data_IF_923971033320
#
_entry.id   IF_923971033320
#
_cell.length_a   1.000
_cell.length_b   1.000
_cell.length_c   1.000
_cell.angle_alpha   90.00
_cell.angle_beta   90.00
_cell.angle_gamma   90.00
#
_symmetry.space_group_name_H-M   'P 1'
#
loop_
_entity.id
_entity.type
_entity.pdbx_description
1 polymer ?
#
# COMPACT_ATOMS: atom_id res chain seq x y z
N UNK A 1 21.92 -29.55 -30.96
CA UNK A 1 20.39 -30.07 -30.20
C UNK A 1 20.46 -31.68 -30.21
N UNK A 2 20.47 -32.15 -28.66
CA UNK A 2 20.80 -33.56 -28.54
C UNK A 2 19.30 -33.77 -28.50
N UNK A 3 19.09 -35.16 -28.75
CA UNK A 3 17.29 -36.38 -28.79
C UNK A 3 17.66 -36.77 -27.83
N UNK A 4 16.27 -36.89 -27.52
CA UNK A 4 15.40 -37.75 -26.76
C UNK A 4 15.07 -39.13 -27.26
N UNK A 5 15.04 -40.22 -26.46
CA UNK A 5 15.12 -41.95 -26.62
C UNK A 5 13.82 -41.93 -25.88
N UNK A 6 12.80 -42.38 -26.33
CA UNK A 6 11.51 -43.26 -25.68
C UNK A 6 12.16 -44.15 -25.78
N UNK A 7 11.25 -45.35 -24.64
CA UNK A 7 10.96 -46.49 -24.34
C UNK A 7 9.67 -46.97 -23.28
N UNK A 8 9.05 -47.13 -24.84
CA UNK A 8 8.02 -48.41 -24.94
C UNK A 8 7.59 -48.95 -23.18
N UNK A 9 6.15 -49.71 -23.28
CA UNK A 9 5.26 -50.22 -22.20
C UNK A 9 5.66 -51.76 -21.58
N UNK A 10 5.34 -51.92 -20.51
CA UNK A 10 5.03 -53.64 -19.97
C UNK A 10 3.72 -53.62 -19.46
N UNK A 11 2.99 -54.50 -19.46
CA UNK A 11 1.42 -54.70 -19.14
C UNK A 11 1.22 -55.85 -18.44
N UNK A 12 0.51 -55.92 -17.40
CA UNK A 12 -0.86 -56.76 -17.02
C UNK A 12 -0.05 -58.22 -16.10
N UNK A 13 -0.69 -58.88 -15.09
CA UNK A 13 -2.11 -58.98 -14.64
C UNK A 13 -1.73 -59.36 -12.94
N UNK A 14 -3.13 -59.32 -12.40
CA UNK A 14 -2.89 -59.75 -11.09
C UNK A 14 -3.15 -60.98 -10.75
N UNK A 15 -3.15 -61.28 -8.81
CA UNK A 15 -3.78 -62.43 -8.05
C UNK A 15 -4.41 -61.62 -6.95
N UNK A 16 -5.57 -62.63 -6.64
CA UNK A 16 -6.57 -62.64 -5.25
C UNK A 16 -5.91 -63.96 -4.03
N UNK A 17 -6.62 -63.36 -3.36
CA UNK A 17 -7.47 -63.87 -2.06
C UNK A 17 -8.01 -63.40 -1.06
N UNK A 18 -9.07 -63.18 -0.78
CA UNK A 18 -10.11 -62.88 -0.08
C UNK A 18 -10.37 -63.29 1.93
N UNK A 19 -10.49 -62.48 2.62
CA UNK A 19 -11.83 -62.57 4.07
C UNK A 19 -11.84 -61.46 4.75
N UNK A 20 -12.71 -61.25 5.05
CA UNK A 20 -13.33 -60.56 6.39
C UNK A 20 -13.66 -61.09 7.66
N UNK A 21 -13.55 -60.47 8.97
CA UNK A 21 -14.43 -59.09 9.42
C UNK A 21 -13.18 -58.65 10.60
N UNK A 22 -13.80 -57.66 11.76
CA UNK A 22 -14.88 -57.65 12.13
C UNK A 22 -14.66 -55.60 12.44
N UNK A 23 -15.63 -55.49 13.67
CA UNK A 23 -15.74 -54.27 13.98
C UNK A 23 -14.50 -53.78 15.14
N UNK A 24 -14.35 -52.33 14.99
CA UNK A 24 -14.88 -51.14 15.98
C UNK A 24 -14.54 -49.70 15.35
N UNK A 25 -15.29 -48.71 15.77
CA UNK A 25 -15.61 -47.58 15.25
C UNK A 25 -15.63 -46.43 16.57
N UNK A 26 -14.02 -46.29 16.74
CA UNK A 26 -14.00 -45.23 17.81
C UNK A 26 -13.76 -43.31 16.58
N UNK A 27 -15.37 -42.73 16.84
CA UNK A 27 -15.22 -41.43 17.17
C UNK A 27 -14.59 -40.92 15.99
N UNK A 28 -15.08 -39.95 14.99
CA UNK A 28 -14.75 -38.74 13.95
C UNK A 28 -13.41 -38.00 14.73
N UNK A 29 -12.29 -37.94 14.50
CA UNK A 29 -11.83 -36.35 14.63
C UNK A 29 -12.47 -35.50 14.23
N UNK A 30 -13.19 -34.95 15.43
CA UNK A 30 -13.97 -33.44 15.41
C UNK A 30 -13.22 -32.61 14.46
N UNK A 31 -13.75 -31.93 13.83
CA UNK A 31 -12.99 -30.58 13.62
C UNK A 31 -11.80 -30.13 14.23
N UNK A 32 -10.53 -29.93 13.85
CA UNK A 32 -9.51 -29.17 14.79
C UNK A 32 -9.58 -27.54 15.09
N UNK A 33 -10.85 -27.36 15.72
CA UNK A 33 -10.37 -26.15 16.43
C UNK A 33 -9.10 -25.56 16.51
N UNK A 34 -8.02 -25.39 15.36
CA UNK A 34 -7.16 -24.82 16.14
C UNK A 34 -7.56 -23.30 16.13
N UNK A 35 -7.24 -22.27 16.82
CA UNK A 35 -7.56 -21.08 17.15
C UNK A 35 -6.71 -20.36 16.72
N UNK A 36 -7.14 -20.41 15.47
CA UNK A 36 -5.92 -19.53 14.56
C UNK A 36 -6.44 -18.33 13.86
N UNK A 37 -7.85 -17.66 14.05
CA UNK A 37 -8.44 -17.02 13.70
C UNK A 37 -7.81 -15.14 13.94
N UNK A 38 -6.94 -15.08 15.22
CA UNK A 38 -6.28 -13.67 14.81
C UNK A 38 -5.14 -13.22 14.53
N UNK A 39 -4.33 -14.03 13.76
CA UNK A 39 -2.98 -13.58 13.03
C UNK A 39 -3.20 -13.52 11.81
N UNK A 40 -4.29 -14.54 11.07
CA UNK A 40 -4.49 -14.28 10.20
C UNK A 40 -5.65 -13.02 9.57
N UNK A 41 -6.11 -12.48 10.38
CA UNK A 41 -6.88 -11.45 10.19
C UNK A 41 -6.22 -10.32 10.34
N UNK A 42 -4.97 -10.00 10.90
CA UNK A 42 -4.30 -8.92 11.08
C UNK A 42 -3.47 -8.75 9.74
N UNK A 43 -3.25 -10.10 9.18
CA UNK A 43 -2.19 -10.37 7.87
C UNK A 43 -3.08 -9.67 6.68
N UNK A 44 -4.49 -10.29 6.65
CA UNK A 44 -5.03 -9.48 5.62
C UNK A 44 -5.28 -8.28 6.01
N UNK A 45 -5.62 -7.62 6.99
CA UNK A 45 -5.92 -5.85 6.95
C UNK A 45 -4.56 -5.37 6.32
N UNK A 46 -3.31 -5.68 6.93
CA UNK A 46 -1.98 -5.25 6.53
C UNK A 46 -1.48 -5.34 4.85
N UNK A 47 -2.28 -6.41 4.48
CA UNK A 47 -1.93 -6.46 3.20
C UNK A 47 -2.84 -5.52 2.24
N UNK A 48 -4.59 -5.14 2.45
CA UNK A 48 -5.32 -5.07 2.37
C UNK A 48 -4.81 -3.32 1.98
N UNK A 49 -4.26 -2.72 3.19
CA UNK A 49 -4.12 -1.36 3.84
C UNK A 49 -3.09 -0.87 2.55
N UNK A 50 -2.06 -1.59 2.35
CA UNK A 50 -0.84 -1.30 1.60
C UNK A 50 -1.46 -1.39 0.13
N UNK A 51 -2.15 -2.33 -0.63
CA UNK A 51 -2.70 -1.90 -2.08
C UNK A 51 -3.12 -0.59 -1.73
N UNK A 52 -4.04 -0.32 -0.80
CA UNK A 52 -4.86 0.44 -0.59
C UNK A 52 -4.03 1.94 -0.77
N UNK A 53 -3.07 2.36 0.18
CA UNK A 53 -2.02 2.95 0.45
C UNK A 53 -1.42 3.18 -1.48
N UNK A 54 -1.07 2.42 -1.86
CA UNK A 54 -0.27 2.41 -3.21
C UNK A 54 -1.32 2.86 -4.17
N UNK A 55 -2.50 2.32 -4.44
CA UNK A 55 -3.60 3.00 -5.35
C UNK A 55 -3.90 4.16 -5.19
N UNK A 56 -4.15 4.86 -3.83
CA UNK A 56 -5.07 6.19 -3.33
C UNK A 56 -3.34 7.01 -4.14
N UNK A 57 -2.04 6.47 -3.83
CA UNK A 57 -1.38 7.45 -4.06
C UNK A 57 -0.73 7.45 -5.36
N UNK A 58 -0.90 6.31 -6.49
CA UNK A 58 -0.57 6.60 -7.63
C UNK A 58 -2.05 7.51 -8.19
N UNK A 59 -3.26 7.41 -7.78
CA UNK A 59 -4.34 8.19 -8.31
C UNK A 59 -3.66 9.58 -7.80
N UNK A 60 -3.87 9.93 -6.66
CA UNK A 60 -3.22 11.62 -6.25
C UNK A 60 -2.27 12.11 -7.06
N UNK A 61 -1.15 11.38 -7.56
CA UNK A 61 -0.23 11.91 -8.39
C UNK A 61 -0.95 11.65 -9.68
N UNK A 62 -1.53 10.75 -9.96
CA UNK A 62 -2.63 11.06 -11.81
C UNK A 62 -3.14 12.32 -11.58
N UNK A 63 -3.68 12.89 -10.41
CA UNK A 63 -4.95 13.93 -10.33
C UNK A 63 -3.74 15.32 -10.30
N UNK A 64 -2.57 15.33 -9.76
CA UNK A 64 -1.74 16.33 -9.39
C UNK A 64 -0.81 16.35 -10.98
N UNK A 65 -0.97 15.37 -11.77
CA UNK A 65 -0.61 15.47 -13.53
C UNK A 65 -1.56 16.46 -14.02
N UNK A 66 -2.39 15.81 -14.33
CA UNK A 66 -3.94 16.15 -14.55
C UNK A 66 -3.60 17.42 -14.26
N UNK A 67 -3.29 18.01 -13.43
CA UNK A 67 -4.36 19.55 -12.84
C UNK A 67 -2.74 20.31 -13.38
N UNK A 68 -1.57 19.68 -13.98
CA UNK A 68 -0.38 20.64 -14.01
C UNK A 68 -0.47 20.52 -15.85
N UNK A 69 -0.61 19.70 -16.49
CA UNK A 69 -1.32 19.43 -18.07
C UNK A 69 -2.53 19.70 -18.51
N UNK A 70 -3.76 20.50 -17.91
CA UNK A 70 -4.82 20.85 -17.90
C UNK A 70 -4.75 22.64 -17.47
N UNK A 71 -3.52 23.09 -17.43
CA UNK A 71 -3.13 24.43 -16.96
C UNK A 71 -3.44 25.16 -18.38
N UNK A 72 -4.35 25.65 -18.57
CA UNK A 72 -4.01 26.07 -19.92
C UNK A 72 -3.81 27.92 -19.70
N UNK A 73 -2.82 28.21 -18.98
CA UNK A 73 -2.65 29.66 -18.55
C UNK A 73 -1.09 29.81 -18.83
N UNK A 74 -0.51 30.46 -19.63
CA UNK A 74 0.43 30.63 -20.50
C UNK A 74 1.28 31.59 -19.23
N UNK A 75 2.67 31.56 -19.22
CA UNK A 75 3.46 32.74 -17.66
C UNK A 75 3.27 34.11 -18.22
N UNK A 76 3.30 34.12 -19.66
CA UNK A 76 3.15 35.25 -19.72
C UNK A 76 2.06 36.83 -19.80
N UNK A 77 1.36 35.49 -20.23
CA UNK A 77 -0.44 36.12 -19.84
C UNK A 77 -0.94 37.16 -18.77
N UNK A 78 0.49 36.01 -17.50
CA UNK A 78 0.07 36.58 -15.65
C UNK A 78 0.49 38.08 -15.87
N UNK A 79 -0.40 38.99 -15.84
CA UNK A 79 -0.41 40.59 -15.68
C UNK A 79 0.21 40.87 -14.31
N UNK A 80 -0.07 39.83 -13.30
CA UNK A 80 0.64 40.21 -11.76
C UNK A 80 1.93 39.22 -11.62
N UNK A 81 3.08 40.33 -11.26
CA UNK A 81 4.20 39.36 -10.55
C UNK A 81 3.97 38.48 -9.38
N UNK A 82 3.19 38.90 -8.79
CA UNK A 82 2.11 37.72 -7.72
C UNK A 82 1.89 36.47 -8.26
N UNK A 83 0.84 36.42 -9.21
CA UNK A 83 0.61 35.77 -9.90
C UNK A 83 1.55 34.74 -10.70
N UNK A 84 2.61 35.33 -10.79
CA UNK A 84 4.06 34.74 -11.75
C UNK A 84 4.73 33.55 -10.53
N UNK A 85 4.48 34.76 -9.46
CA UNK A 85 5.06 33.71 -8.03
C UNK A 85 4.45 32.67 -8.04
N UNK A 86 2.56 32.31 -7.33
CA UNK A 86 2.04 31.40 -7.33
C UNK A 86 2.20 30.51 -8.10
N UNK A 87 2.58 31.31 -9.70
CA UNK A 87 2.25 29.89 -10.79
C UNK A 87 3.50 29.06 -10.69
N UNK A 88 5.14 29.52 -10.55
CA UNK A 88 5.97 28.76 -10.61
C UNK A 88 5.61 27.99 -9.44
N UNK A 89 5.69 28.67 -8.04
CA UNK A 89 4.94 27.56 -6.80
C UNK A 89 4.45 26.66 -6.79
N UNK A 90 3.12 26.92 -7.44
CA UNK A 90 1.96 25.79 -7.90
C UNK A 90 2.96 24.64 -8.85
N UNK A 91 3.91 24.98 -9.78
CA UNK A 91 4.74 24.36 -10.69
C UNK A 91 5.56 23.19 -9.73
N UNK A 92 6.31 23.94 -9.04
CA UNK A 92 7.22 23.07 -8.17
C UNK A 92 6.42 22.31 -6.79
N UNK A 93 5.55 22.79 -6.25
CA UNK A 93 4.65 21.70 -5.40
C UNK A 93 4.06 21.16 -6.54
N UNK A 94 3.31 20.83 -7.23
CA UNK A 94 2.45 19.98 -8.12
C UNK A 94 3.93 18.79 -8.13
N UNK A 95 4.89 19.02 -8.84
CA UNK A 95 5.82 18.37 -8.96
C UNK A 95 6.35 17.60 -7.94
N UNK A 96 6.66 18.02 -6.83
CA UNK A 96 6.93 17.57 -5.51
C UNK A 96 5.47 16.01 -5.15
N UNK A 97 4.48 16.61 -5.00
CA UNK A 97 3.60 16.39 -4.35
C UNK A 97 3.38 14.53 -5.88
N UNK A 98 3.86 15.44 -6.73
CA UNK A 98 3.53 13.83 -8.32
C UNK A 98 5.22 12.74 -7.49
N UNK A 99 5.97 13.61 -6.94
CA UNK A 99 7.36 12.54 -6.95
C UNK A 99 6.90 11.49 -5.62
N UNK A 100 6.47 12.54 -4.44
CA UNK A 100 5.98 11.91 -3.21
C UNK A 100 5.10 10.40 -3.44
N UNK A 101 4.05 11.07 -3.58
CA UNK A 101 2.94 10.30 -4.32
C UNK A 101 3.52 8.62 -4.75
N UNK A 102 4.44 9.21 -6.22
CA UNK A 102 4.63 8.23 -6.70
C UNK A 102 5.79 7.27 -5.77
N UNK A 103 6.87 7.90 -5.48
CA UNK A 103 7.54 6.87 -4.67
C UNK A 103 6.86 6.14 -3.44
N UNK A 104 5.86 6.55 -3.15
CA UNK A 104 4.97 5.94 -2.22
C UNK A 104 3.99 4.77 -3.22
N UNK A 105 3.75 4.46 -4.22
CA UNK A 105 3.24 3.72 -4.71
C UNK A 105 4.34 2.46 -5.18
N UNK A 106 5.25 3.51 -6.22
CA UNK A 106 6.37 2.21 -6.11
C UNK A 106 6.98 1.86 -5.03
N UNK A 107 7.26 2.06 -3.71
CA UNK A 107 7.94 1.28 -3.03
C UNK A 107 6.64 0.71 -2.34
N UNK A 108 5.38 0.93 -2.57
CA UNK A 108 4.18 0.06 -2.09
C UNK A 108 4.53 -1.29 -2.54
N UNK A 109 4.34 -1.04 -4.30
CA UNK A 109 4.50 -2.26 -5.76
C UNK A 109 5.66 -3.09 -5.65
N UNK A 110 6.54 -2.41 -5.07
CA UNK A 110 7.78 -3.28 -4.91
C UNK A 110 7.65 -4.10 -3.70
N UNK A 111 7.63 -3.62 -1.97
CA UNK A 111 7.05 -4.63 -1.46
C UNK A 111 6.31 -5.75 -1.76
N UNK A 112 5.26 -5.78 -2.50
CA UNK A 112 4.42 -6.60 -2.65
C UNK A 112 5.04 -7.51 -3.86
N UNK A 113 5.57 -7.13 -4.91
CA UNK A 113 6.48 -7.88 -5.96
C UNK A 113 7.80 -8.68 -5.46
N UNK A 114 8.62 -8.23 -3.87
CA UNK A 114 9.17 -9.24 -3.73
C UNK A 114 8.44 -9.82 -2.47
N UNK A 115 7.34 -10.37 -2.09
CA UNK A 115 6.46 -11.34 -1.90
C UNK A 115 6.51 -10.61 -0.09
N UNK A 116 6.46 -9.43 0.26
CA UNK A 116 6.39 -8.99 1.26
C UNK A 116 5.15 -8.38 1.78
N UNK A 117 4.24 -8.41 0.56
CA UNK A 117 2.62 -8.13 0.67
C UNK A 117 1.95 -8.94 -0.67
N UNK A 118 1.30 -9.75 0.36
CA UNK A 118 0.18 -10.58 0.00
C UNK A 118 -0.79 -10.61 -0.48
N UNK A 119 -0.71 -9.97 -1.93
CA UNK A 119 -2.44 -10.01 -2.91
C UNK A 119 -2.01 -10.85 -3.82
N UNK A 120 -0.90 -11.05 -4.19
CA UNK A 120 -0.63 -12.21 -5.49
C UNK A 120 -0.44 -13.48 -4.98
N UNK A 121 0.14 -13.55 -3.75
CA UNK A 121 0.45 -14.84 -2.92
C UNK A 121 -0.32 -15.63 -2.11
N UNK A 122 -1.42 -14.76 -1.99
CA UNK A 122 -2.48 -15.55 -0.73
C UNK A 122 -3.75 -16.19 -1.98
N UNK A 123 -3.44 -16.35 -2.99
CA UNK A 123 -4.87 -16.91 -4.30
C UNK A 123 -3.60 -18.24 -4.30
N UNK A 124 -2.65 -18.49 -4.01
CA UNK A 124 -2.08 -20.17 -4.26
C UNK A 124 -2.54 -20.95 -3.11
N UNK A 125 -3.24 -21.94 -2.96
CA UNK A 125 -4.13 -23.02 -2.19
C UNK A 125 -2.97 -23.52 -1.70
N UNK A 126 -1.56 -23.76 -2.06
CA UNK A 126 -0.33 -24.79 -1.85
C UNK A 126 0.34 -23.93 -0.15
N UNK A 127 0.16 -22.42 -0.25
CA UNK A 127 0.65 -21.58 0.29
C UNK A 127 0.57 -21.61 1.97
N UNK A 128 -0.17 -22.63 2.47
CA UNK A 128 -1.05 -22.98 3.78
C UNK A 128 -0.43 -23.08 5.12
N UNK A 129 1.20 -23.22 5.55
CA UNK A 129 1.46 -23.76 6.69
C UNK A 129 2.70 -22.99 6.88
N UNK A 130 3.68 -22.87 6.15
CA UNK A 130 4.88 -21.75 6.05
C UNK A 130 4.82 -20.46 6.17
N UNK A 131 3.62 -19.63 5.47
CA UNK A 131 3.54 -18.71 5.27
C UNK A 131 2.84 -17.34 6.27
N UNK A 132 1.90 -17.73 7.45
CA UNK A 132 1.92 -17.23 8.58
C UNK A 132 3.32 -16.75 9.35
N UNK A 133 3.91 -17.87 9.58
CA UNK A 133 5.23 -17.69 10.58
C UNK A 133 6.47 -17.07 9.32
N UNK A 134 6.25 -16.68 7.61
CA UNK A 134 6.83 -16.05 7.28
C UNK A 134 6.82 -14.58 7.40
N UNK A 135 5.49 -14.28 7.69
CA UNK A 135 5.08 -12.75 7.84
C UNK A 135 5.72 -12.33 9.14
N UNK A 136 5.07 -13.27 10.00
CA UNK A 136 5.33 -12.86 11.55
C UNK A 136 6.99 -12.72 11.52
N UNK A 137 7.55 -13.57 11.11
CA UNK A 137 8.88 -13.30 10.95
C UNK A 137 9.85 -11.79 10.50
N UNK A 138 9.01 -11.52 9.36
CA UNK A 138 9.31 -10.59 8.34
C UNK A 138 8.73 -8.96 8.76
N UNK A 139 7.03 -9.28 10.47
CA UNK A 139 6.83 -8.18 10.88
C UNK A 139 7.22 -8.07 11.90
N UNK A 140 8.15 -8.81 12.96
CA UNK A 140 8.20 -8.86 14.45
C UNK A 140 10.16 -9.35 14.45
N UNK A 141 10.68 -9.34 13.45
CA UNK A 141 12.00 -9.92 13.52
C UNK A 141 13.16 -9.24 12.75
N UNK A 142 12.22 -8.91 11.48
CA UNK A 142 12.72 -7.54 10.68
C UNK A 142 12.72 -6.15 11.35
N UNK A 143 13.81 -6.08 11.65
CA UNK A 143 13.50 -4.12 12.78
C UNK A 143 13.69 -3.17 11.68
N UNK A 144 14.50 -3.41 10.21
CA UNK A 144 14.68 -2.74 9.03
C UNK A 144 13.65 -2.47 8.66
N UNK A 145 13.23 -3.72 8.57
CA UNK A 145 11.33 -3.52 7.70
C UNK A 145 10.34 -2.92 7.47
N UNK A 146 10.09 -3.04 9.58
CA UNK A 146 9.57 -2.41 9.85
C UNK A 146 9.48 -1.29 10.22
N UNK A 147 10.85 -0.31 10.22
CA UNK A 147 11.17 1.45 10.46
C UNK A 147 10.92 1.61 8.86
N UNK A 148 10.88 0.94 7.51
CA UNK A 148 11.33 1.23 6.62
C UNK A 148 9.67 1.52 6.34
N UNK A 149 8.78 0.21 6.85
CA UNK A 149 7.25 1.01 6.52
C UNK A 149 6.23 1.84 7.43
N UNK A 150 7.39 1.94 8.54
CA UNK A 150 6.70 2.93 8.96
C UNK A 150 6.95 4.46 8.79
N UNK A 151 8.98 4.72 8.10
CA UNK A 151 8.88 5.85 6.97
C UNK A 151 7.85 5.99 5.84
N UNK A 152 7.49 5.08 5.37
CA UNK A 152 6.92 4.77 4.26
C UNK A 152 5.47 5.10 4.45
N UNK A 153 4.63 4.65 5.67
CA UNK A 153 3.18 5.18 6.05
C UNK A 153 3.69 7.03 6.61
N UNK A 154 4.26 7.44 7.15
CA UNK A 154 4.93 8.51 7.99
C UNK A 154 5.03 9.29 6.45
N UNK A 155 5.64 9.29 5.14
CA UNK A 155 6.31 9.83 3.72
C UNK A 155 4.39 10.05 3.52
N UNK A 156 3.49 8.82 3.03
CA UNK A 156 2.39 8.84 2.55
C UNK A 156 1.42 10.34 3.19
N UNK A 157 1.37 10.08 4.25
CA UNK A 157 0.45 10.87 5.60
C UNK A 157 1.16 11.98 5.25
N UNK A 158 2.40 12.57 5.54
CA UNK A 158 3.11 13.74 4.90
C UNK A 158 3.01 14.68 3.32
N UNK A 159 2.32 13.39 2.82
CA UNK A 159 2.03 13.72 1.08
C UNK A 159 1.00 14.22 1.40
N UNK A 160 -0.13 14.91 2.02
CA UNK A 160 -1.19 15.30 2.05
C UNK A 160 -1.09 16.88 2.16
N UNK A 161 0.12 17.26 3.05
CA UNK A 161 -0.01 18.32 3.34
C UNK A 161 0.65 19.09 1.83
N UNK A 162 1.60 18.53 1.15
CA UNK A 162 2.06 18.68 -0.03
C UNK A 162 0.84 18.44 -1.23
N UNK A 163 -0.21 18.16 -1.19
CA UNK A 163 -1.21 17.63 -1.99
C UNK A 163 -2.57 18.65 -1.25
N UNK A 164 -2.37 19.34 -0.28
CA UNK A 164 -2.90 20.02 0.65
C UNK A 164 -2.56 21.90 0.05
N UNK A 165 -1.35 22.21 -0.15
CA UNK A 165 -0.94 23.14 -0.50
C UNK A 165 -0.80 23.43 -2.18
N UNK A 166 -0.81 21.77 -2.93
CA UNK A 166 -1.43 22.11 -4.23
C UNK A 166 -2.77 22.44 -4.66
N UNK A 167 -3.30 21.72 -4.46
CA UNK A 167 -5.33 22.26 -4.17
C UNK A 167 -4.82 23.74 -3.59
N UNK A 168 -4.60 24.55 -2.72
CA UNK A 168 -4.88 25.55 -2.46
C UNK A 168 -3.97 26.77 -3.28
N UNK A 169 -2.70 26.19 -4.13
CA UNK A 169 -2.46 27.10 -5.64
C UNK A 169 -2.71 26.90 -6.43
N UNK A 170 -3.23 25.81 -6.34
CA UNK A 170 -4.72 25.40 -7.97
C UNK A 170 -5.65 26.64 -7.87
N UNK A 171 -6.34 26.78 -6.24
CA UNK A 171 -7.28 27.70 -6.49
C UNK A 171 -6.83 29.24 -6.69
N UNK A 172 -5.60 29.42 -6.57
CA UNK A 172 -4.93 31.06 -6.38
C UNK A 172 -4.73 30.84 -7.97
N UNK A 173 -3.93 30.16 -8.16
CA UNK A 173 -3.94 30.30 -10.16
C UNK A 173 -5.10 30.41 -10.96
N UNK A 174 -6.51 29.65 -10.61
CA UNK A 174 -7.39 29.40 -11.59
C UNK A 174 -8.74 30.01 -11.38
N UNK A 175 -8.90 30.81 -9.88
CA UNK A 175 -9.95 31.31 -9.41
C UNK A 175 -9.81 32.30 -8.73
N UNK A 176 -10.15 33.96 -9.58
CA UNK A 176 -10.19 34.75 -9.52
C UNK A 176 -11.00 35.44 -8.46
N UNK A 177 -10.09 36.12 -7.51
CA UNK A 177 -11.35 37.43 -6.62
C UNK A 177 -10.84 36.90 -4.75
N UNK A 178 -12.01 36.85 -4.63
CA UNK A 178 -12.40 36.65 -3.15
C UNK A 178 -12.74 34.72 -2.55
N UNK A 179 -13.09 34.20 -3.75
CA UNK A 179 -13.46 33.07 -4.13
C UNK A 179 -11.78 32.03 -4.13
N UNK A 180 -11.22 32.30 -4.67
CA UNK A 180 -9.44 31.70 -4.49
C UNK A 180 -8.95 31.78 -3.04
N UNK A 181 -9.42 32.97 -2.76
CA UNK A 181 -7.98 32.87 -1.60
C UNK A 181 -9.13 32.00 -0.44
N UNK A 182 -10.47 32.33 -0.14
CA UNK A 182 -11.50 31.56 0.46
C UNK A 182 -11.44 29.92 0.33
N UNK A 183 -11.33 29.74 -0.96
CA UNK A 183 -11.09 28.06 -1.16
C UNK A 183 -9.49 27.64 -0.73
N UNK A 184 -8.35 28.63 -1.03
CA UNK A 184 -6.90 28.39 -0.67
C UNK A 184 -6.96 28.23 0.40
N UNK A 185 -7.25 29.12 1.49
CA UNK A 185 -7.50 29.47 2.78
C UNK A 185 -8.26 28.06 3.76
N UNK A 186 -8.82 27.01 2.78
CA UNK A 186 -9.63 25.88 3.10
C UNK A 186 -8.53 24.97 3.20
N UNK A 187 -7.94 24.86 2.05
CA UNK A 187 -6.99 23.95 1.82
C UNK A 187 -5.76 23.87 2.52
N UNK A 188 -5.57 24.66 3.47
CA UNK A 188 -4.24 25.10 4.31
C UNK A 188 -4.76 25.05 5.29
N UNK A 189 -5.84 25.00 5.89
CA UNK A 189 -6.57 24.50 7.18
C UNK A 189 -6.13 23.04 7.15
N UNK A 190 -6.81 22.56 5.95
CA UNK A 190 -6.99 20.63 5.94
C UNK A 190 -5.53 20.88 6.14
N UNK A 191 -4.28 21.37 5.50
CA UNK A 191 -2.80 20.90 5.77
C UNK A 191 -2.27 21.12 6.92
N UNK A 192 -2.85 21.76 8.01
CA UNK A 192 -2.59 22.14 9.27
C UNK A 192 -3.45 21.00 9.95
N UNK A 193 -4.64 20.37 9.89
CA UNK A 193 -5.36 19.64 10.58
C UNK A 193 -4.68 18.66 10.56
N UNK A 194 -4.36 17.98 9.07
CA UNK A 194 -3.36 16.35 8.48
C UNK A 194 -1.87 16.71 9.48
N UNK A 195 -1.12 18.13 9.22
CA UNK A 195 -0.12 18.18 9.96
C UNK A 195 -0.34 17.60 11.46
N UNK A 196 -1.20 18.04 12.09
CA UNK A 196 -1.58 18.33 13.84
C UNK A 196 -1.88 16.45 14.04
N UNK A 197 -2.54 16.04 13.10
CA UNK A 197 -3.09 14.17 13.03
C UNK A 197 -1.84 13.42 13.12
N UNK A 198 -0.90 13.83 12.24
CA UNK A 198 0.49 13.14 11.67
C UNK A 198 1.15 13.08 13.46
N UNK A 199 1.56 14.24 13.96
CA UNK A 199 1.89 14.47 14.88
C UNK A 199 1.28 13.87 15.90
N UNK A 200 0.39 13.96 16.03
CA UNK A 200 0.00 12.91 17.51
C UNK A 200 -0.09 11.49 16.93
N UNK A 201 -0.45 11.20 15.94
CA UNK A 201 -0.11 9.21 15.51
C UNK A 201 0.93 9.35 15.66
N UNK A 202 2.41 10.32 15.12
CA UNK A 202 3.67 9.76 15.61
C UNK A 202 3.97 9.53 17.05
N UNK A 203 3.93 10.93 17.67
CA UNK A 203 3.88 10.40 19.17
C UNK A 203 2.98 9.42 19.88
N UNK A 204 1.94 8.65 19.48
CA UNK A 204 1.34 7.94 20.20
C UNK A 204 1.96 6.22 19.72
N UNK A 205 2.31 6.18 18.57
CA UNK A 205 3.23 5.23 18.08
C UNK A 205 4.40 4.85 18.45
N UNK A 206 5.64 6.11 18.79
CA UNK A 206 6.52 6.54 19.48
C UNK A 206 6.40 6.19 20.37
N UNK A 207 5.49 5.72 21.62
CA UNK A 207 4.88 5.80 23.06
C UNK A 207 4.52 4.30 23.01
N UNK A 208 3.90 4.00 22.03
CA UNK A 208 3.43 2.29 21.82
C UNK A 208 4.63 1.88 22.10
N UNK A 209 5.24 2.18 20.86
CA UNK A 209 6.93 1.11 20.15
C UNK A 209 7.52 1.32 22.07
N UNK A 210 7.90 2.28 22.24
CA UNK A 210 8.30 2.41 23.51
C UNK A 210 7.88 1.62 25.13
N UNK A 211 6.65 1.57 24.77
CA UNK A 211 5.51 0.14 25.73
C UNK A 211 5.53 -0.83 25.81
N UNK A 212 6.47 -1.43 24.41
CA UNK A 212 6.41 -2.91 23.83
C UNK A 212 7.92 -3.37 24.08
N UNK A 213 8.72 -2.74 24.19
CA UNK A 213 9.91 -2.93 24.07
C UNK A 213 10.39 -2.35 25.34
#
# INVERSE_FOLDING_TARGET
MPTYVSKSSRELTPTSSTISPEFTNPSSPGPLQTDKEPTSKVVEGLTHSQGSIALISALLSGFAFQALTTLTIEYDDLENDYKKGVYIAFIIVTSLTIASFLYVAVACSLLEQNGLIVRSLAMSPTTSSNFDIFIERWYFEDKKFVAFRHQLIHLFISSFVLFSLFCSLFCLVRVDGPAGYASSSIFLIFGLIMTAQVSRINARFVKGILKNV
#
